data_IF_004227605971
#
_entry.id   IF_004227605971
#
_cell.length_a   1.000
_cell.length_b   1.000
_cell.length_c   1.000
_cell.angle_alpha   90.00
_cell.angle_beta   90.00
_cell.angle_gamma   90.00
#
_symmetry.space_group_name_H-M   'P 1'
#
loop_
_entity.id
_entity.type
_entity.pdbx_description
1 polymer ?
#
# COMPACT_ATOMS: atom_id res chain seq x y z
N UNK A 1 -15.57 -11.43 8.36
CA UNK A 1 -15.13 -12.20 7.00
C UNK A 1 -13.73 -13.20 7.61
N UNK A 2 -13.66 -14.20 6.58
CA UNK A 2 -12.56 -14.95 6.64
C UNK A 2 -11.90 -15.46 5.94
N UNK A 3 -10.67 -16.11 5.48
CA UNK A 3 -9.86 -16.45 4.72
C UNK A 3 -9.53 -18.01 4.98
N UNK A 4 -9.12 -17.59 3.11
CA UNK A 4 -8.29 -19.51 2.71
C UNK A 4 -7.44 -19.48 2.13
N UNK A 5 -6.07 -20.06 2.11
CA UNK A 5 -5.27 -20.06 0.80
C UNK A 5 -5.90 -21.18 -0.57
N UNK A 6 -5.51 -20.57 -1.40
CA UNK A 6 -6.50 -20.98 -2.73
C UNK A 6 -5.36 -22.24 -3.82
N UNK A 7 -5.92 -23.53 -3.08
CA UNK A 7 -4.85 -24.63 -4.29
C UNK A 7 -5.18 -24.40 -5.31
N UNK A 8 -5.56 -23.67 -6.39
CA UNK A 8 -5.99 -23.41 -7.43
C UNK A 8 -6.89 -24.70 -8.36
N UNK A 9 -6.92 -25.47 -7.23
CA UNK A 9 -7.73 -26.10 -7.86
C UNK A 9 -9.70 -26.37 -7.64
N UNK A 10 -10.29 -25.68 -6.29
CA UNK A 10 -10.92 -24.98 -6.24
C UNK A 10 -11.68 -24.20 -6.83
N UNK A 11 -12.78 -24.39 -7.00
CA UNK A 11 -13.82 -23.09 -8.20
C UNK A 11 -13.74 -22.22 -6.89
N UNK A 12 -14.03 -20.50 -7.85
CA UNK A 12 -14.13 -19.48 -7.48
C UNK A 12 -15.63 -18.87 -7.46
N UNK A 13 -16.24 -19.17 -6.21
CA UNK A 13 -18.06 -18.51 -7.09
C UNK A 13 -18.85 -19.19 -8.08
N UNK A 14 -18.18 -20.44 -8.37
CA UNK A 14 -19.09 -21.26 -9.16
C UNK A 14 -18.13 -21.30 -10.97
N UNK A 15 -16.90 -20.41 -10.62
CA UNK A 15 -16.35 -20.58 -12.07
C UNK A 15 -15.00 -21.51 -11.39
N UNK A 16 -14.91 -22.44 -12.44
CA UNK A 16 -13.46 -23.38 -12.33
C UNK A 16 -12.53 -22.62 -12.57
N UNK A 17 -11.94 -23.29 -11.77
CA UNK A 17 -10.33 -22.57 -11.34
C UNK A 17 -9.30 -22.36 -12.96
N UNK A 18 -9.37 -23.27 -13.76
CA UNK A 18 -8.97 -23.23 -14.90
C UNK A 18 -9.13 -22.18 -16.05
N UNK A 19 -11.00 -22.02 -15.63
CA UNK A 19 -11.20 -20.60 -16.31
C UNK A 19 -10.51 -19.11 -15.41
N UNK A 20 -10.19 -19.27 -14.35
CA UNK A 20 -9.97 -18.23 -13.96
C UNK A 20 -8.28 -18.04 -14.18
N UNK A 21 -7.37 -18.77 -14.24
CA UNK A 21 -5.97 -18.70 -14.47
C UNK A 21 -6.22 -18.75 -16.05
N UNK A 22 -6.76 -19.13 -16.72
CA UNK A 22 -6.74 -18.52 -17.94
C UNK A 22 -6.50 -17.30 -18.10
N UNK A 23 -7.56 -16.64 -17.63
CA UNK A 23 -7.66 -15.37 -17.52
C UNK A 23 -6.94 -14.22 -16.67
N UNK A 24 -6.20 -15.24 -15.80
CA UNK A 24 -4.96 -14.41 -15.12
C UNK A 24 -3.87 -15.27 -14.99
N UNK A 25 -2.77 -15.17 -16.39
CA UNK A 25 -1.94 -15.96 -16.00
C UNK A 25 -0.46 -16.20 -14.72
N UNK A 26 -0.99 -14.91 -14.68
CA UNK A 26 0.21 -14.30 -13.78
C UNK A 26 -0.13 -14.82 -11.96
N UNK A 27 -1.33 -15.22 -11.76
CA UNK A 27 -1.82 -16.49 -10.81
C UNK A 27 -1.45 -17.13 -10.93
N UNK A 28 -0.67 -18.47 -11.81
CA UNK A 28 -0.31 -19.90 -11.95
C UNK A 28 0.46 -19.96 -10.48
N UNK A 29 1.33 -19.38 -10.63
CA UNK A 29 2.72 -19.37 -9.19
C UNK A 29 2.23 -18.51 -8.60
N UNK A 30 1.64 -18.08 -8.39
CA UNK A 30 1.06 -16.91 -6.92
C UNK A 30 0.55 -17.52 -5.42
N UNK A 31 1.12 -17.44 -4.71
CA UNK A 31 0.51 -17.79 -3.74
C UNK A 31 -0.45 -16.70 -3.09
N UNK A 32 -1.76 -17.34 -3.55
CA UNK A 32 -3.16 -16.81 -3.48
C UNK A 32 -3.61 -16.75 -2.16
N UNK A 33 -3.82 -15.95 -1.55
CA UNK A 33 -5.70 -16.01 -0.14
C UNK A 33 -7.08 -16.02 -1.03
N UNK A 34 -7.86 -16.00 -1.01
CA UNK A 34 -9.15 -15.66 -1.12
C UNK A 34 -10.26 -15.00 0.37
N UNK A 35 -10.25 -14.22 0.45
CA UNK A 35 -10.92 -13.44 1.30
C UNK A 35 -12.86 -13.64 1.26
N UNK A 36 -13.31 -13.84 2.45
CA UNK A 36 -14.88 -14.73 1.99
C UNK A 36 -15.32 -13.51 3.25
N UNK A 37 -16.73 -13.48 2.84
CA UNK A 37 -17.64 -12.51 3.18
C UNK A 37 -19.16 -13.83 3.16
N UNK A 38 -19.46 -13.71 3.87
CA UNK A 38 -20.88 -14.88 3.86
C UNK A 38 -20.79 -16.18 2.63
N UNK A 39 -19.91 -16.80 3.19
CA UNK A 39 -19.21 -17.95 2.18
C UNK A 39 -18.99 -17.53 0.77
N UNK A 40 -18.64 -16.23 0.19
CA UNK A 40 -18.53 -15.98 -0.96
C UNK A 40 -16.96 -15.37 -1.15
N UNK A 41 -16.35 -15.37 -1.82
CA UNK A 41 -15.21 -15.13 -2.33
C UNK A 41 -15.60 -13.44 -2.68
N UNK A 42 -15.10 -12.58 -1.52
CA UNK A 42 -15.29 -10.82 -1.90
C UNK A 42 -13.77 -10.31 -2.53
N UNK A 43 -12.37 -11.12 -2.43
CA UNK A 43 -11.60 -10.54 -3.08
C UNK A 43 -10.29 -11.65 -2.83
N UNK A 44 -9.34 -11.70 -3.87
CA UNK A 44 -8.52 -12.67 -4.11
C UNK A 44 -7.07 -11.89 -4.06
N UNK A 45 -6.27 -12.13 -3.12
CA UNK A 45 -5.04 -11.43 -2.89
C UNK A 45 -4.00 -12.35 -3.02
N UNK A 46 -3.26 -11.75 -3.53
CA UNK A 46 -1.51 -11.71 -4.10
C UNK A 46 -0.47 -11.68 -2.43
N UNK A 47 0.33 -12.47 -1.97
CA UNK A 47 1.21 -12.49 -0.71
C UNK A 47 2.05 -11.59 -0.70
N UNK A 48 2.66 -11.80 -2.11
CA UNK A 48 3.74 -11.01 -2.22
C UNK A 48 3.32 -9.62 -2.40
N UNK A 49 2.47 -9.19 -3.20
CA UNK A 49 2.19 -8.07 -3.74
C UNK A 49 1.69 -7.31 -2.52
N UNK A 50 0.94 -8.15 -1.67
CA UNK A 50 0.46 -7.48 -0.15
C UNK A 50 1.92 -6.75 0.57
N UNK A 51 2.64 -7.65 1.22
CA UNK A 51 3.82 -7.70 1.25
C UNK A 51 4.56 -6.69 0.74
N UNK A 52 5.07 -6.53 -0.39
CA UNK A 52 5.61 -5.67 -1.33
C UNK A 52 4.87 -4.01 -1.15
N UNK A 53 3.11 -3.97 -0.77
CA UNK A 53 2.63 -2.80 -0.83
C UNK A 53 2.99 -2.27 1.16
N UNK A 54 3.07 -2.83 1.51
CA UNK A 54 3.23 -3.09 3.27
C UNK A 54 4.72 -2.68 3.49
N UNK A 55 5.74 -2.22 2.80
CA UNK A 55 6.98 -2.43 2.88
C UNK A 55 7.61 -3.76 2.82
N UNK A 56 7.74 -4.60 2.49
CA UNK A 56 8.43 -6.08 2.41
C UNK A 56 8.62 -6.44 3.39
N UNK A 57 8.27 -6.24 5.02
CA UNK A 57 8.70 -6.78 6.15
C UNK A 57 7.57 -7.45 6.66
N UNK A 58 5.99 -8.09 6.68
CA UNK A 58 5.30 -8.61 6.83
C UNK A 58 5.32 -9.73 7.18
N UNK A 59 6.27 -10.75 6.64
CA UNK A 59 6.55 -11.87 6.97
C UNK A 59 8.16 -12.16 6.83
N UNK A 60 8.33 -13.07 7.71
CA UNK A 60 9.82 -13.43 7.84
C UNK A 60 10.33 -14.39 6.89
N UNK A 61 11.16 -14.92 5.91
CA UNK A 61 11.97 -15.49 5.24
C UNK A 61 11.64 -16.89 5.13
N UNK A 62 11.85 -17.38 6.98
CA UNK A 62 10.94 -18.67 7.27
C UNK A 62 9.70 -19.25 7.52
N UNK A 63 9.03 -17.68 7.24
CA UNK A 63 7.62 -18.33 7.81
C UNK A 63 6.76 -19.05 6.41
N UNK A 64 5.68 -20.51 7.57
CA UNK A 64 5.65 -21.12 6.23
C UNK A 64 4.38 -20.29 5.61
N UNK A 65 3.47 -20.86 4.81
CA UNK A 65 2.78 -20.27 3.94
C UNK A 65 1.16 -19.79 4.66
N UNK A 66 0.91 -20.50 5.13
CA UNK A 66 0.10 -20.14 6.70
C UNK A 66 0.14 -19.27 7.41
N UNK A 67 1.38 -19.41 7.82
CA UNK A 67 2.17 -18.36 8.81
C UNK A 67 1.71 -16.91 7.71
N UNK A 68 2.16 -17.07 6.35
CA UNK A 68 2.26 -15.40 5.36
C UNK A 68 0.57 -15.35 5.50
N UNK A 69 -0.03 -16.63 4.86
CA UNK A 69 -1.11 -15.59 4.81
C UNK A 69 -2.33 -15.36 5.86
N UNK A 70 -2.10 -16.14 7.64
CA UNK A 70 -2.61 -15.08 8.20
C UNK A 70 -2.31 -13.86 8.50
N UNK A 71 -0.52 -13.28 8.67
CA UNK A 71 -0.54 -11.96 8.72
C UNK A 71 -0.97 -10.91 7.88
N UNK A 72 -1.02 -11.85 6.07
CA UNK A 72 -1.80 -10.74 5.20
C UNK A 72 -3.36 -10.24 5.67
N UNK A 73 -3.93 -11.83 5.88
CA UNK A 73 -5.20 -11.32 6.82
C UNK A 73 -5.37 -10.91 7.62
N UNK A 74 -4.60 -10.61 8.69
CA UNK A 74 -4.58 -9.33 9.35
C UNK A 74 -4.68 -7.99 9.18
N UNK A 75 -3.50 -8.18 8.19
CA UNK A 75 -3.67 -6.41 8.01
C UNK A 75 -4.25 -6.34 6.86
N UNK A 76 -4.95 -7.42 6.15
CA UNK A 76 -6.08 -6.64 5.27
C UNK A 76 -7.74 -5.96 6.21
N UNK A 77 -7.67 -7.18 7.78
CA UNK A 77 -8.62 -6.50 8.20
C UNK A 77 -8.42 -5.80 8.81
N UNK A 78 -7.00 -5.39 9.41
CA UNK A 78 -6.60 -4.15 10.36
C UNK A 78 -6.81 -2.47 9.04
N UNK A 79 -6.37 -2.83 7.88
CA UNK A 79 -6.72 -1.73 7.10
C UNK A 79 -8.22 -1.23 6.63
N UNK A 80 -9.35 -2.19 6.92
CA UNK A 80 -10.35 -2.16 6.64
C UNK A 80 -11.10 -0.74 8.10
N UNK A 81 -10.73 -1.75 9.14
CA UNK A 81 -10.96 -0.99 10.11
C UNK A 81 -11.10 0.66 10.43
N UNK A 82 -9.22 0.37 10.50
CA UNK A 82 -8.71 2.01 10.00
C UNK A 82 -9.73 2.97 9.09
N UNK A 83 -9.94 2.46 7.61
CA UNK A 83 -10.69 3.44 6.79
C UNK A 83 -12.20 3.16 7.37
N UNK A 84 -12.66 2.52 8.16
CA UNK A 84 -13.79 2.70 8.58
C UNK A 84 -14.05 4.16 9.75
N UNK A 85 -13.26 3.29 10.60
CA UNK A 85 -12.75 4.65 11.45
C UNK A 85 -12.19 5.94 10.66
N UNK A 86 -11.32 6.18 9.81
CA UNK A 86 -11.61 7.46 8.95
C UNK A 86 -12.84 8.00 8.74
N UNK A 87 -13.30 6.90 7.24
CA UNK A 87 -14.85 7.57 7.12
C UNK A 87 -16.14 7.69 8.40
N UNK A 88 -15.94 7.04 9.49
CA UNK A 88 -16.66 7.55 11.16
C UNK A 88 -16.29 8.86 11.44
N UNK A 89 -14.95 9.18 11.68
CA UNK A 89 -14.15 10.61 12.38
C UNK A 89 -13.59 11.22 11.00
N UNK A 90 -14.40 11.78 9.95
CA UNK A 90 -13.85 12.79 8.95
C UNK A 90 -13.30 13.97 9.57
N UNK A 91 -13.11 13.94 10.75
CA UNK A 91 -12.59 15.75 11.69
C UNK A 91 -11.99 15.10 12.85
N UNK A 92 -11.38 13.88 12.26
CA UNK A 92 -10.52 13.65 13.66
C UNK A 92 -9.40 14.39 13.64
N UNK A 93 -8.88 15.11 14.69
CA UNK A 93 -7.97 16.12 14.95
C UNK A 93 -6.51 15.53 14.70
N UNK A 94 -5.81 14.30 14.21
CA UNK A 94 -5.09 13.69 13.45
C UNK A 94 -5.01 13.86 12.23
N UNK A 95 -5.39 14.25 11.70
CA UNK A 95 -6.80 14.71 10.38
C UNK A 95 -5.41 16.08 9.97
N UNK A 96 -6.54 16.97 10.40
CA UNK A 96 -5.76 17.81 10.71
C UNK A 96 -4.24 18.67 11.21
N UNK A 97 -4.20 17.45 12.06
CA UNK A 97 -2.68 18.04 12.76
C UNK A 97 -1.68 17.33 11.05
N UNK A 98 -1.85 16.53 10.71
CA UNK A 98 -1.25 15.63 9.77
C UNK A 98 -0.92 16.68 8.17
N UNK A 99 -2.32 18.07 8.15
CA UNK A 99 -2.30 18.90 6.85
C UNK A 99 -1.66 19.90 7.67
N UNK A 100 -1.79 20.24 8.76
CA UNK A 100 -1.00 21.04 9.26
C UNK A 100 0.67 20.56 9.35
N UNK A 101 1.39 19.70 9.53
CA UNK A 101 2.57 18.97 9.32
C UNK A 101 2.92 19.34 8.22
N UNK A 102 2.24 18.88 7.24
CA UNK A 102 2.41 19.13 5.51
C UNK A 102 2.35 20.40 5.29
N UNK A 103 1.78 21.48 5.24
CA UNK A 103 1.88 22.94 5.32
C UNK A 103 2.92 23.30 5.79
N UNK A 104 3.26 23.30 6.69
CA UNK A 104 4.46 23.33 7.33
C UNK A 104 6.05 22.96 7.26
N UNK A 105 5.84 21.34 6.67
CA UNK A 105 7.43 20.71 5.78
C UNK A 105 7.17 21.78 4.41
N UNK A 106 6.38 22.17 3.85
CA UNK A 106 6.25 22.58 2.37
C UNK A 106 6.74 23.90 2.24
N UNK A 107 6.45 24.67 3.56
CA UNK A 107 7.13 26.38 3.71
C UNK A 107 8.47 26.41 3.85
N UNK A 108 8.67 25.22 4.67
CA UNK A 108 9.90 25.80 4.65
C UNK A 108 11.03 24.69 3.59
N UNK A 109 10.24 24.25 2.99
CA UNK A 109 11.29 23.80 2.07
C UNK A 109 11.06 24.87 0.66
N UNK A 110 10.32 25.89 1.05
CA UNK A 110 9.87 26.94 0.03
C UNK A 110 10.70 27.57 0.25
N UNK A 111 11.30 28.20 1.64
CA UNK A 111 12.24 28.98 2.07
C UNK A 111 13.60 28.72 2.06
N UNK A 112 14.13 27.08 1.79
CA UNK A 112 15.27 26.87 1.34
C UNK A 112 15.43 26.70 0.01
N UNK A 113 14.21 26.44 -0.86
CA UNK A 113 14.92 26.84 -2.02
C UNK A 113 14.62 28.43 -2.65
N UNK A 114 13.80 28.99 -2.12
CA UNK A 114 14.23 30.63 -2.07
C UNK A 114 15.39 31.05 -1.89
N UNK A 115 16.34 30.49 -1.05
CA UNK A 115 17.90 30.55 -0.30
C UNK A 115 18.39 30.19 -1.38
N UNK A 116 18.01 29.37 -1.77
CA UNK A 116 19.03 28.61 -2.84
C UNK A 116 19.60 29.30 -4.18
N UNK A 117 18.12 29.49 -4.62
CA UNK A 117 18.13 30.81 -5.83
C UNK A 117 18.96 31.90 -5.76
N UNK A 118 18.42 32.51 -4.59
CA UNK A 118 19.40 33.81 -3.96
C UNK A 118 20.57 33.65 -4.18
N UNK A 119 21.22 32.93 -3.83
CA UNK A 119 22.97 32.29 -3.73
C UNK A 119 23.40 31.70 -5.06
N UNK A 120 22.12 31.14 -5.71
CA UNK A 120 22.87 30.87 -7.17
C UNK A 120 22.84 32.47 -8.14
N UNK A 121 21.84 33.16 -7.86
CA UNK A 121 21.43 34.06 -8.23
C UNK A 121 22.82 35.40 -7.85
N UNK A 122 22.83 35.24 -6.84
CA UNK A 122 24.45 36.12 -6.30
C UNK A 122 25.48 35.87 -6.88
N UNK A 123 25.59 34.40 -7.05
CA UNK A 123 27.21 33.69 -7.77
C UNK A 123 27.04 33.89 -9.44
N UNK A 124 26.08 34.11 -9.88
CA UNK A 124 25.80 34.63 -10.92
C UNK A 124 25.69 35.49 -11.70
N UNK A 125 25.62 36.89 -10.58
CA UNK A 125 25.41 38.12 -10.71
C UNK A 125 27.12 38.67 -10.50
N UNK A 126 28.06 38.10 -9.87
CA UNK A 126 29.59 37.86 -9.72
C UNK A 126 30.38 37.66 -11.33
N UNK A 127 29.96 37.03 -11.59
CA UNK A 127 30.56 36.41 -12.65
C UNK A 127 30.72 37.77 -14.04
N UNK A 128 29.87 38.62 -14.20
CA UNK A 128 29.59 39.72 -14.96
C UNK A 128 30.57 41.08 -14.44
N UNK A 129 31.46 40.83 -13.83
CA UNK A 129 32.72 42.02 -13.44
C UNK A 129 34.18 41.62 -13.71
N UNK A 130 34.33 40.99 -14.75
CA UNK A 130 35.73 40.55 -15.41
C UNK A 130 35.65 40.88 -16.83
N UNK A 131 35.11 42.27 -17.46
CA UNK A 131 36.42 42.46 -19.13
C UNK A 131 36.65 43.75 -18.97
#
# INVERSE_FOLDING_TARGET
>A
MEYAIWDKKESINGVPAKKVLESNPHWVDADLILIMENGRVTRIEDIQIINANAGGNLFDENDSLEVKAQKVFEHIVKEREEQENAESHPDSPAAEQRIRDLEEALNKQKEDMDKAIMELTFALGGAKKDV
#
